data_IF_355663046514
#
_entry.id   IF_355663046514
#
_cell.length_a   1.000
_cell.length_b   1.000
_cell.length_c   1.000
_cell.angle_alpha   90.00
_cell.angle_beta   90.00
_cell.angle_gamma   90.00
#
_symmetry.space_group_name_H-M   'P 1'
#
loop_
_entity.id
_entity.type
_entity.pdbx_description
1 polymer ?
#
# COMPACT_ATOMS: atom_id res chain seq x y z
N UNK A 1 15.87 70.37 45.58
CA UNK A 1 16.96 69.32 46.06
C UNK A 1 16.88 68.31 44.61
N UNK A 2 17.93 69.03 43.83
CA UNK A 2 18.60 67.78 43.20
C UNK A 2 17.72 67.56 41.91
N UNK A 3 18.03 67.79 40.72
CA UNK A 3 18.87 67.68 39.54
C UNK A 3 19.15 66.71 38.67
N UNK A 4 19.52 66.68 37.61
CA UNK A 4 20.10 66.24 36.52
C UNK A 4 20.45 64.80 36.63
N UNK A 5 19.67 64.04 35.38
CA UNK A 5 20.49 63.63 34.39
C UNK A 5 19.41 63.46 32.70
N UNK A 6 19.52 64.72 32.03
CA UNK A 6 20.10 64.73 30.56
C UNK A 6 19.92 63.43 29.84
N UNK A 7 18.98 63.83 28.81
CA UNK A 7 19.65 63.46 27.73
C UNK A 7 19.93 62.86 27.53
N UNK A 8 19.08 61.43 26.93
CA UNK A 8 19.46 60.47 26.30
C UNK A 8 18.00 60.20 25.38
N UNK A 9 18.06 61.22 24.94
CA UNK A 9 16.52 61.00 23.38
C UNK A 9 16.66 59.88 22.68
N UNK A 10 16.55 58.92 23.53
CA UNK A 10 16.44 57.30 22.88
C UNK A 10 14.93 57.28 22.26
N UNK A 11 14.73 57.27 21.31
CA UNK A 11 13.48 57.42 20.40
C UNK A 11 13.51 55.58 20.20
N UNK A 12 13.14 55.26 21.29
CA UNK A 12 12.40 53.49 20.33
C UNK A 12 11.75 54.10 19.48
N UNK A 13 12.59 54.10 18.27
CA UNK A 13 11.73 54.09 16.95
C UNK A 13 11.23 52.73 17.00
N UNK A 14 9.98 52.35 17.46
CA UNK A 14 8.91 51.57 17.63
C UNK A 14 9.12 50.62 15.47
N UNK A 15 10.20 49.72 15.30
CA UNK A 15 10.70 49.44 14.30
C UNK A 15 9.76 48.74 13.87
N UNK A 16 8.55 49.55 12.94
CA UNK A 16 7.33 48.83 11.64
C UNK A 16 8.37 47.48 11.01
N UNK A 17 7.94 47.10 11.47
CA UNK A 17 8.14 45.41 10.18
C UNK A 17 7.68 45.97 8.66
N UNK A 18 8.93 45.44 8.01
CA UNK A 18 8.81 45.88 6.64
C UNK A 18 7.62 45.48 6.10
N UNK A 19 6.36 46.15 5.82
CA UNK A 19 5.38 45.41 5.31
C UNK A 19 5.86 44.89 3.75
N UNK A 20 6.33 43.61 3.83
CA UNK A 20 6.15 43.24 2.01
C UNK A 20 5.30 43.53 1.19
N UNK A 21 5.53 43.87 -0.16
CA UNK A 21 4.68 44.39 -0.33
C UNK A 21 3.77 43.80 -1.32
N UNK A 22 2.53 43.75 -1.46
CA UNK A 22 1.21 43.36 -1.30
C UNK A 22 1.36 42.20 -2.78
N UNK A 23 2.24 42.79 -3.80
CA UNK A 23 2.41 42.46 -5.24
C UNK A 23 2.96 40.77 -5.00
N UNK A 24 4.59 41.35 -4.06
CA UNK A 24 5.37 40.15 -3.88
C UNK A 24 5.17 38.98 -2.95
N UNK A 25 3.99 39.28 -1.75
CA UNK A 25 3.46 38.13 -1.25
C UNK A 25 2.18 37.37 -2.36
N UNK A 26 1.70 38.04 -3.29
CA UNK A 26 0.47 37.25 -4.29
C UNK A 26 1.45 36.37 -5.04
N UNK A 27 2.41 37.25 -5.52
CA UNK A 27 3.58 36.28 -6.21
C UNK A 27 3.96 35.44 -6.21
N UNK A 28 4.51 35.31 -4.49
CA UNK A 28 5.04 34.46 -4.14
C UNK A 28 3.86 32.94 -3.86
N UNK A 29 2.88 33.19 -3.62
CA UNK A 29 1.68 32.73 -3.09
C UNK A 29 1.50 31.85 -4.33
N UNK A 30 1.27 32.54 -5.73
CA UNK A 30 0.93 32.08 -7.24
C UNK A 30 2.37 31.31 -7.35
N UNK A 31 3.45 31.38 -7.30
CA UNK A 31 4.45 30.73 -7.62
C UNK A 31 4.28 29.09 -6.70
N UNK A 32 3.98 29.15 -5.28
CA UNK A 32 3.73 28.00 -4.22
C UNK A 32 2.63 27.35 -4.41
N UNK A 33 1.46 28.01 -5.33
CA UNK A 33 0.51 27.14 -5.42
C UNK A 33 0.26 26.31 -6.56
N UNK A 34 1.18 26.87 -7.57
CA UNK A 34 1.65 26.60 -9.12
C UNK A 34 2.18 25.22 -8.61
N UNK A 35 3.82 25.63 -8.10
CA UNK A 35 4.38 24.05 -7.52
C UNK A 35 3.78 23.01 -7.30
N UNK A 36 3.12 23.20 -6.30
CA UNK A 36 2.00 22.22 -5.53
C UNK A 36 1.04 21.63 -6.49
N UNK A 37 0.58 22.29 -7.57
CA UNK A 37 -0.28 21.84 -8.59
C UNK A 37 0.32 20.91 -9.20
N UNK A 38 1.34 21.18 -9.83
CA UNK A 38 2.68 20.53 -10.64
C UNK A 38 3.00 19.41 -10.13
N UNK A 39 3.75 19.55 -9.12
CA UNK A 39 3.52 18.41 -8.12
C UNK A 39 2.80 17.11 -7.89
N UNK A 40 1.62 17.62 -7.56
CA UNK A 40 0.62 16.61 -7.09
C UNK A 40 0.14 15.98 -8.66
N UNK A 41 0.07 16.67 -9.85
CA UNK A 41 -0.02 16.45 -11.26
C UNK A 41 0.60 15.26 -11.95
N UNK A 42 1.69 15.03 -11.19
CA UNK A 42 2.64 14.37 -11.91
C UNK A 42 3.01 13.25 -11.05
N UNK A 43 2.25 13.07 -9.00
CA UNK A 43 1.95 11.72 -8.60
C UNK A 43 1.41 10.42 -9.20
N UNK A 44 1.91 10.19 -10.29
CA UNK A 44 0.94 9.05 -10.36
C UNK A 44 1.52 7.47 -9.54
N UNK A 45 0.50 7.34 -8.80
CA UNK A 45 0.92 5.74 -8.08
C UNK A 45 1.89 5.23 -8.75
N UNK A 46 3.07 4.82 -8.96
CA UNK A 46 3.53 4.09 -9.30
C UNK A 46 3.16 2.50 -8.56
N UNK A 47 2.37 1.78 -9.49
CA UNK A 47 1.46 0.43 -8.79
C UNK A 47 2.93 -0.37 -9.07
N UNK A 48 3.59 -0.67 -8.46
CA UNK A 48 4.55 -1.88 -8.29
C UNK A 48 3.87 -2.84 -8.43
N UNK A 49 3.75 -3.31 -9.91
CA UNK A 49 2.82 -4.36 -10.39
C UNK A 49 3.67 -5.80 -9.75
N UNK A 50 3.78 -6.84 -8.84
CA UNK A 50 4.37 -7.67 -9.18
C UNK A 50 4.22 -9.14 -10.02
N UNK A 51 5.36 -9.31 -10.15
CA UNK A 51 5.11 -10.39 -11.21
C UNK A 51 4.77 -11.63 -10.97
N UNK A 52 4.77 -12.50 -9.63
CA UNK A 52 4.35 -13.43 -8.95
C UNK A 52 4.00 -13.47 -7.77
N UNK A 53 3.46 -14.40 -7.08
CA UNK A 53 3.54 -14.20 -5.69
C UNK A 53 3.54 -15.70 -5.47
N UNK A 54 4.45 -16.02 -4.18
CA UNK A 54 4.88 -16.87 -4.11
C UNK A 54 4.51 -17.21 -2.00
N UNK A 55 3.60 -18.36 -2.28
CA UNK A 55 2.38 -18.35 -0.69
C UNK A 55 2.71 -20.04 -0.12
N UNK A 56 4.07 -19.52 0.80
CA UNK A 56 3.90 -20.78 1.28
C UNK A 56 3.17 -21.07 2.78
N UNK A 57 2.75 -22.19 3.10
CA UNK A 57 1.82 -22.64 4.15
C UNK A 57 1.68 -24.10 4.46
N UNK A 58 0.55 -24.04 4.67
CA UNK A 58 -0.10 -25.39 4.84
C UNK A 58 -1.24 -25.48 4.16
N UNK A 59 -2.33 -26.39 4.56
CA UNK A 59 -3.38 -26.44 4.07
C UNK A 59 -4.83 -25.32 3.27
N UNK A 60 -4.38 -24.34 4.07
CA UNK A 60 -4.73 -22.54 3.91
C UNK A 60 -4.28 -22.05 3.00
N UNK A 61 -3.13 -22.41 2.69
CA UNK A 61 -2.08 -21.79 1.52
C UNK A 61 -1.94 -22.88 0.55
N UNK A 62 -2.48 -24.37 0.23
CA UNK A 62 -2.35 -25.43 -0.11
C UNK A 62 -3.20 -24.91 -1.50
N UNK A 63 -2.88 -24.50 -2.81
CA UNK A 63 -3.99 -24.63 -4.26
C UNK A 63 -4.11 -25.99 -4.90
N UNK A 64 -3.82 -27.30 -4.14
CA UNK A 64 -4.32 -28.56 -4.85
C UNK A 64 -2.67 -29.47 -4.84
N UNK A 65 -1.51 -29.06 -3.95
CA UNK A 65 -0.49 -29.60 -4.54
C UNK A 65 -0.25 -30.78 -3.66
N UNK A 66 -1.32 -30.91 -2.11
CA UNK A 66 -1.53 -32.72 -1.50
C UNK A 66 -2.04 -33.44 -2.57
N UNK A 67 -3.39 -32.45 -3.28
CA UNK A 67 -3.62 -33.89 -4.03
C UNK A 67 -2.82 -34.15 -5.43
N UNK A 68 -1.80 -33.34 -5.92
CA UNK A 68 -1.07 -33.36 -6.80
C UNK A 68 0.36 -34.43 -6.70
N UNK A 69 0.40 -34.83 -5.59
CA UNK A 69 1.52 -35.24 -5.02
C UNK A 69 0.83 -36.88 -4.57
N UNK A 70 -0.52 -36.83 -4.18
CA UNK A 70 -1.07 -38.11 -3.20
C UNK A 70 -1.19 -39.17 -4.45
N UNK A 71 -1.34 -40.60 -3.92
CA UNK A 71 -0.79 -41.96 -4.65
C UNK A 71 -2.54 -41.79 -5.90
N UNK A 72 -2.20 -42.38 -6.72
CA UNK A 72 -3.75 -42.10 -7.35
C UNK A 72 -4.94 -42.69 -6.82
N UNK A 73 -4.50 -43.85 -6.39
CA UNK A 73 -4.82 -45.28 -5.32
C UNK A 73 -5.38 -45.05 -4.10
N UNK A 74 -5.10 -43.39 -3.36
CA UNK A 74 -5.23 -43.55 -2.33
C UNK A 74 -5.49 -41.76 -1.89
N UNK A 75 -5.96 -41.71 -2.26
CA UNK A 75 -6.98 -39.81 -2.77
C UNK A 75 -7.43 -39.18 -1.60
N UNK A 76 -6.59 -37.68 -1.04
CA UNK A 76 -6.72 -37.26 -0.07
C UNK A 76 -8.09 -36.80 0.29
N UNK A 77 -9.19 -36.65 1.25
CA UNK A 77 -10.73 -35.66 1.41
C UNK A 77 -10.78 -34.76 0.47
N UNK A 78 -9.73 -33.57 0.09
CA UNK A 78 -9.80 -32.40 -0.69
C UNK A 78 -10.08 -32.97 -2.28
N UNK A 79 -10.29 -34.17 -2.53
CA UNK A 79 -10.46 -34.58 -3.96
C UNK A 79 -11.81 -35.07 -3.99
N UNK A 80 -12.33 -34.76 -2.71
CA UNK A 80 -13.87 -34.80 -3.16
C UNK A 80 -14.65 -33.91 -2.52
N UNK A 81 -16.08 -33.73 -2.86
CA UNK A 81 -17.36 -33.05 -1.90
C UNK A 81 -16.86 -33.24 -0.43
N UNK A 82 -17.18 -32.09 0.48
CA UNK A 82 -17.65 -30.51 -0.50
C UNK A 82 -16.77 -29.31 -0.90
N UNK A 83 -14.86 -30.37 -0.81
CA UNK A 83 -14.32 -29.01 -1.49
C UNK A 83 -14.64 -28.31 -2.43
N UNK A 84 -14.39 -27.20 -2.67
CA UNK A 84 -14.71 -26.43 -4.71
C UNK A 84 -15.86 -26.74 -4.71
N UNK A 85 -17.19 -27.07 -4.38
CA UNK A 85 -18.42 -26.59 -4.61
C UNK A 85 -19.27 -25.84 -4.93
N UNK A 86 -18.94 -24.46 -4.00
CA UNK A 86 -19.11 -22.82 -3.46
C UNK A 86 -18.35 -22.13 -4.91
N UNK A 87 -17.60 -22.68 -5.68
CA UNK A 87 -17.28 -21.81 -6.40
C UNK A 87 -16.62 -22.26 -7.50
N UNK A 88 -16.16 -23.14 -7.49
CA UNK A 88 -15.05 -23.90 -8.44
C UNK A 88 -16.66 -25.36 -9.19
N UNK A 89 -17.35 -25.36 -8.11
CA UNK A 89 -18.09 -26.75 -8.71
C UNK A 89 -17.61 -27.87 -8.84
N UNK A 90 -16.78 -28.13 -8.46
CA UNK A 90 -15.99 -29.61 -8.39
C UNK A 90 -14.65 -29.20 -7.77
N UNK A 91 -14.08 -30.22 -7.24
CA UNK A 91 -12.61 -30.92 -5.93
C UNK A 91 -11.52 -30.52 -6.58
N UNK A 92 -11.12 -29.31 -6.29
CA UNK A 92 -9.61 -28.52 -6.93
C UNK A 92 -8.65 -29.27 -6.06
N UNK A 93 -8.73 -29.87 -4.82
CA UNK A 93 -7.58 -30.33 -4.18
C UNK A 93 -7.67 -29.18 -2.74
N UNK A 94 -8.29 -27.90 -2.91
CA UNK A 94 -8.15 -26.72 -1.97
C UNK A 94 -8.68 -27.51 -0.94
N UNK A 95 -8.22 -27.50 0.32
CA UNK A 95 -8.61 -27.35 1.72
C UNK A 95 -10.26 -26.05 1.78
N UNK A 96 -10.94 -25.54 1.13
CA UNK A 96 -11.44 -25.04 0.93
C UNK A 96 -12.64 -25.29 0.18
N UNK A 97 -13.97 -25.11 0.25
CA UNK A 97 -15.73 -25.16 -0.64
C UNK A 97 -14.84 -23.87 -1.48
N UNK A 98 -14.68 -23.09 -1.50
CA UNK A 98 -13.83 -22.35 -3.13
C UNK A 98 -12.91 -22.07 -2.91
N UNK A 99 -12.66 -20.27 -2.77
CA UNK A 99 -11.41 -19.66 -2.99
C UNK A 99 -10.80 -19.69 -1.52
N UNK A 100 -8.80 -19.70 -2.20
CA UNK A 100 -8.23 -19.40 -0.43
C UNK A 100 -7.96 -18.04 -0.81
N UNK A 101 -8.02 -17.71 0.59
CA UNK A 101 -7.00 -16.09 0.67
C UNK A 101 -6.07 -15.13 -0.86
N UNK A 102 -5.64 -16.65 -1.27
CA UNK A 102 -4.54 -15.79 -2.06
C UNK A 102 -5.49 -15.58 -3.45
N UNK A 103 -6.21 -16.11 -3.50
CA UNK A 103 -7.06 -15.93 -4.44
C UNK A 103 -7.65 -14.76 -4.87
N UNK A 104 -7.96 -13.77 -4.00
CA UNK A 104 -8.15 -12.34 -3.69
C UNK A 104 -7.10 -11.33 -3.80
N UNK A 105 -6.13 -11.86 -2.87
CA UNK A 105 -4.66 -11.17 -3.43
C UNK A 105 -4.07 -11.08 -4.81
N UNK A 106 -4.18 -12.08 -5.33
CA UNK A 106 -3.60 -12.74 -6.40
C UNK A 106 -4.99 -11.87 -7.47
N UNK A 107 -6.08 -11.97 -7.20
CA UNK A 107 -6.98 -10.92 -8.01
C UNK A 107 -6.66 -9.37 -8.18
N UNK A 108 -6.19 -9.15 -6.79
CA UNK A 108 -6.07 -7.54 -7.23
C UNK A 108 -4.74 -6.85 -7.57
N UNK A 109 -3.68 -7.69 -7.52
CA UNK A 109 -2.25 -7.57 -8.15
C UNK A 109 -2.34 -8.00 -9.62
N UNK A 110 -2.95 -7.50 -10.27
CA UNK A 110 -2.41 -7.78 -11.78
C UNK A 110 -1.53 -8.82 -11.80
N UNK A 111 -1.38 -10.08 -11.68
CA UNK A 111 0.23 -10.74 -11.35
C UNK A 111 -0.34 -11.85 -12.39
N UNK A 112 0.95 -12.43 -13.12
CA UNK A 112 1.04 -13.82 -14.08
C UNK A 112 1.27 -14.55 -12.73
N UNK A 113 0.52 -15.97 -12.68
CA UNK A 113 0.51 -16.48 -11.22
C UNK A 113 1.42 -17.64 -12.00
N UNK A 114 2.57 -17.26 -12.01
CA UNK A 114 3.73 -18.51 -11.90
C UNK A 114 3.42 -19.14 -10.11
N UNK A 115 2.49 -20.53 -10.38
CA UNK A 115 2.46 -20.93 -8.45
C UNK A 115 3.59 -21.85 -8.77
N UNK A 116 4.37 -21.71 -7.46
CA UNK A 116 5.71 -22.56 -7.24
C UNK A 116 5.60 -22.76 -5.02
N UNK A 117 5.17 -23.70 -4.80
CA UNK A 117 5.34 -23.87 -3.51
C UNK A 117 5.92 -25.01 -3.34
N UNK A 118 6.78 -25.18 -2.19
CA UNK A 118 7.49 -26.19 -1.42
C UNK A 118 6.17 -26.35 -0.48
N UNK A 119 5.70 -27.94 0.01
CA UNK A 119 5.18 -28.23 0.98
C UNK A 119 5.85 -28.11 1.98
N UNK A 120 5.84 -27.20 3.06
CA UNK A 120 6.26 -27.80 4.55
C UNK A 120 5.61 -29.22 5.35
N UNK A 121 6.13 -30.04 4.99
CA UNK A 121 5.27 -31.18 5.71
C UNK A 121 5.08 -31.28 7.23
N UNK A 122 3.65 -31.13 7.62
CA UNK A 122 3.48 -31.68 9.06
C UNK A 122 3.50 -33.47 8.66
#
# INVERSE_FOLDING_TARGET
MDECWSNLGVSVSHMASPSSPPLLKKLVTFFLSSTLFLATANSEPQRRRFKSIISFGNSIADTGNLLGLSDPNDLPHVAFPPYGETFFNHSTGRFSNGRLIIDFIGTVSTVSCHYFINSLNE
#
